data_IF_441802386865
#
_entry.id   IF_441802386865
#
_cell.length_a   1.000
_cell.length_b   1.000
_cell.length_c   1.000
_cell.angle_alpha   90.00
_cell.angle_beta   90.00
_cell.angle_gamma   90.00
#
_symmetry.space_group_name_H-M   'P 1'
#
loop_
_entity.id
_entity.type
_entity.pdbx_description
1 polymer ?
#
# COMPACT_ATOMS: atom_id res chain seq x y z
N UNK A 1 9.80 8.76 -5.69
CA UNK A 1 9.10 9.69 -4.70
C UNK A 1 8.02 8.94 -4.10
N UNK A 2 6.66 8.49 -4.94
CA UNK A 2 5.37 8.08 -4.67
C UNK A 2 5.81 6.66 -4.41
N UNK A 3 6.70 5.53 -5.03
CA UNK A 3 6.76 4.58 -4.59
C UNK A 3 7.16 4.29 -3.09
N UNK A 4 7.73 5.39 -2.96
CA UNK A 4 8.48 5.41 -0.74
C UNK A 4 6.97 5.48 0.11
N UNK A 5 6.10 6.46 -0.41
CA UNK A 5 5.10 7.21 0.19
C UNK A 5 4.14 5.81 0.19
N UNK A 6 4.00 4.99 -0.54
CA UNK A 6 3.08 4.18 -0.60
C UNK A 6 3.28 2.78 0.36
N UNK A 7 4.68 2.75 0.19
CA UNK A 7 5.52 1.44 1.60
C UNK A 7 5.45 1.99 2.75
N UNK A 8 5.17 3.56 3.10
CA UNK A 8 4.91 3.90 4.30
C UNK A 8 3.66 3.12 4.92
N UNK A 9 2.76 2.98 3.91
CA UNK A 9 0.97 2.60 4.41
C UNK A 9 1.16 1.53 5.46
N UNK A 10 0.62 1.40 6.35
CA UNK A 10 0.44 0.11 7.50
C UNK A 10 -0.47 -0.69 7.60
N UNK A 11 -1.88 -0.17 7.21
CA UNK A 11 -3.09 -0.82 7.34
C UNK A 11 -3.90 0.14 5.88
N UNK A 12 -4.73 -1.03 5.89
CA UNK A 12 -5.89 -0.57 4.18
C UNK A 12 -6.36 -1.65 4.09
N UNK A 13 -6.94 -2.06 2.57
CA UNK A 13 -7.30 -3.09 2.13
C UNK A 13 -6.95 -3.31 0.54
N UNK A 14 -6.52 -4.37 0.75
CA UNK A 14 -5.70 -4.98 -0.43
C UNK A 14 -6.87 -5.94 -1.41
N UNK A 15 -6.95 -5.87 -2.70
CA UNK A 15 -7.46 -6.67 -3.60
C UNK A 15 -6.41 -7.08 -4.63
N UNK A 16 -6.56 -8.66 -4.30
CA UNK A 16 -5.91 -8.91 -5.26
C UNK A 16 -6.66 -9.47 -7.25
N UNK A 17 -6.09 -9.90 -8.18
CA UNK A 17 -6.44 -10.41 -9.12
C UNK A 17 -7.62 -11.12 -9.31
N UNK A 18 -7.68 -12.26 -8.47
CA UNK A 18 -8.75 -13.37 -8.04
C UNK A 18 -10.11 -12.72 -7.70
N UNK A 19 -10.22 -10.95 -7.14
CA UNK A 19 -10.94 -10.66 -6.59
C UNK A 19 -10.97 -10.78 -5.02
N UNK A 20 -10.44 -11.93 -4.25
CA UNK A 20 -10.17 -11.91 -2.52
C UNK A 20 -8.98 -10.27 -2.41
N UNK A 21 -10.19 -10.33 -1.41
CA UNK A 21 -9.60 -9.23 -0.55
C UNK A 21 -9.42 -9.44 1.12
N UNK A 22 -8.36 -8.77 1.22
CA UNK A 22 -7.86 -8.52 2.85
C UNK A 22 -7.54 -7.40 3.17
N UNK A 23 -8.06 -7.20 4.52
CA UNK A 23 -8.21 -5.71 5.32
C UNK A 23 -7.21 -6.18 6.37
N UNK A 24 -6.70 -5.13 6.86
CA UNK A 24 -6.00 -4.86 8.38
C UNK A 24 -4.85 -4.21 8.22
N UNK A 25 -3.73 -4.42 9.04
CA UNK A 25 -2.38 -4.24 9.16
C UNK A 25 -1.50 -5.06 8.51
N UNK A 26 -0.78 -4.21 7.47
CA UNK A 26 0.43 -4.72 6.50
C UNK A 26 1.40 -3.93 6.62
N UNK A 27 2.60 -4.65 6.08
CA UNK A 27 3.96 -3.88 5.35
C UNK A 27 3.98 -4.12 4.10
N UNK A 28 4.40 -3.24 3.62
CA UNK A 28 4.48 -3.46 1.84
C UNK A 28 5.89 -3.58 1.41
N UNK A 29 7.14 -4.21 0.47
CA UNK A 29 8.29 -4.13 0.21
C UNK A 29 8.39 -3.45 -0.53
N UNK A 30 9.94 -3.18 -1.29
CA UNK A 30 10.44 -2.72 -2.61
C UNK A 30 9.96 -3.03 -3.60
N UNK A 31 9.63 -4.26 -3.78
CA UNK A 31 8.90 -5.21 -4.80
C UNK A 31 6.89 -5.08 -4.83
N UNK A 32 6.77 -4.36 -4.15
CA UNK A 32 5.29 -4.21 -3.97
C UNK A 32 4.58 -5.46 -3.03
N UNK A 33 5.10 -6.55 -2.44
CA UNK A 33 4.40 -7.63 -1.42
C UNK A 33 4.08 -6.48 -0.78
N UNK A 34 2.93 -7.47 -0.30
CA UNK A 34 2.03 -6.99 0.96
C UNK A 34 2.36 -8.25 1.87
N UNK A 35 2.64 -7.95 3.02
CA UNK A 35 2.68 -8.88 4.37
C UNK A 35 1.55 -8.90 5.55
N UNK A 36 0.49 -9.39 5.18
CA UNK A 36 -0.44 -9.05 6.34
C UNK A 36 0.17 -10.35 7.93
N UNK A 37 -0.57 -10.76 8.40
CA UNK A 37 -0.62 -11.38 9.51
C UNK A 37 -0.17 -12.65 9.13
N UNK A 38 -0.94 -13.55 8.03
CA UNK A 38 -0.78 -14.57 7.60
C UNK A 38 -0.91 -15.15 6.75
N UNK A 39 -0.52 -13.92 5.84
CA UNK A 39 -0.74 -13.82 4.08
C UNK A 39 0.75 -12.96 3.40
N UNK A 40 0.80 -13.17 2.86
CA UNK A 40 1.56 -12.48 1.34
C UNK A 40 1.10 -13.03 0.45
N UNK A 41 0.51 -11.37 -0.31
CA UNK A 41 0.30 -10.96 -1.07
C UNK A 41 1.07 -10.40 -2.10
N UNK A 42 1.97 -11.50 -3.04
CA UNK A 42 2.75 -10.98 -3.98
C UNK A 42 2.44 -9.50 -4.54
N UNK A 43 3.47 -8.65 -5.15
CA UNK A 43 2.86 -7.70 -6.09
C UNK A 43 2.70 -8.02 -7.10
N UNK A 44 3.18 -9.03 -7.91
CA UNK A 44 2.71 -9.71 -9.52
C UNK A 44 0.99 -10.18 -9.07
N UNK A 45 0.07 -10.15 -8.22
CA UNK A 45 -1.21 -10.76 -7.88
C UNK A 45 -1.71 -9.30 -7.55
N UNK A 46 -1.18 -8.57 -6.99
CA UNK A 46 -2.16 -7.57 -6.41
C UNK A 46 -2.59 -6.58 -7.61
N UNK A 47 -4.15 -6.06 -7.13
CA UNK A 47 -4.76 -5.74 -8.13
C UNK A 47 -5.09 -4.20 -8.01
N UNK A 48 -5.01 -3.56 -6.66
CA UNK A 48 -5.17 -2.15 -6.27
C UNK A 48 -5.28 -2.69 -4.63
N UNK A 49 -5.06 -0.98 -4.19
CA UNK A 49 -4.57 -0.95 -3.04
C UNK A 49 -6.02 0.16 -2.59
N UNK A 50 -6.49 0.26 -1.58
CA UNK A 50 -8.04 1.14 -1.05
C UNK A 50 -7.38 2.03 -0.25
N UNK A 51 -7.17 3.03 -0.15
CA UNK A 51 -6.72 4.08 0.86
C UNK A 51 -7.66 5.13 1.48
N UNK A 52 -7.31 5.11 2.82
CA UNK A 52 -8.60 6.51 3.05
C UNK A 52 -7.74 7.94 2.30
N UNK A 53 -8.76 8.89 2.76
CA UNK A 53 -8.53 9.77 2.27
C UNK A 53 -6.99 10.54 2.78
N UNK A 54 -7.17 10.02 4.13
CA UNK A 54 -5.77 10.92 4.86
C UNK A 54 -4.65 10.09 4.22
N UNK A 55 -4.75 8.93 4.49
CA UNK A 55 -3.60 7.82 3.47
C UNK A 55 -3.60 8.69 1.98
N UNK A 56 -4.56 9.13 1.22
CA UNK A 56 -3.84 9.92 -0.11
C UNK A 56 -3.10 11.28 0.49
N UNK A 57 -3.58 12.17 1.12
CA UNK A 57 -3.15 13.33 1.09
C UNK A 57 -1.68 13.50 1.81
N UNK A 58 -1.86 12.29 2.78
CA UNK A 58 -0.65 11.89 3.26
C UNK A 58 0.68 11.65 2.12
N UNK A 59 0.14 10.83 1.21
CA UNK A 59 1.00 10.41 -0.23
C UNK A 59 1.82 11.55 -0.76
N UNK A 60 0.15 12.39 -0.79
CA UNK A 60 0.24 13.42 -1.97
C UNK A 60 0.95 14.67 -1.71
N UNK A 61 1.03 14.90 0.08
CA UNK A 61 1.92 15.91 0.61
C UNK A 61 3.78 14.94 0.55
N UNK A 62 3.69 14.26 0.40
CA UNK A 62 5.07 13.17 0.37
C UNK A 62 5.76 13.67 -0.92
N UNK A 63 4.92 13.78 -1.68
CA UNK A 63 4.77 13.96 -3.45
C UNK A 63 5.29 15.49 -4.22
N UNK A 64 4.64 16.36 -2.62
CA UNK A 64 4.60 17.78 -3.26
C UNK A 64 5.82 18.51 -2.45
N UNK A 65 6.43 17.44 -1.37
CA UNK A 65 7.21 18.11 -0.78
C UNK A 65 8.60 18.08 -1.36
N UNK A 66 9.13 18.92 -2.71
CA UNK A 66 10.28 19.35 -2.74
C UNK A 66 11.32 20.42 -1.50
N UNK A 67 11.20 19.35 -0.53
CA UNK A 67 12.14 20.55 0.32
C UNK A 67 12.87 19.72 1.43
N UNK A 68 13.37 19.55 1.74
CA UNK A 68 14.41 18.85 2.74
C UNK A 68 16.06 17.79 2.44
#
# INVERSE_FOLDING_TARGET
MLAKAIRALTTGTVEEKDGTRHQGPFSIDRKMNIKLSHTLVKGTQLRYLVLSDKDLERILGCCNGAGS
#
